data_IF_611205516365
#
_entry.id   IF_611205516365
#
_cell.length_a   1.000
_cell.length_b   1.000
_cell.length_c   1.000
_cell.angle_alpha   90.00
_cell.angle_beta   90.00
_cell.angle_gamma   90.00
#
_symmetry.space_group_name_H-M   'P 1'
#
loop_
_entity.id
_entity.type
_entity.pdbx_description
1 polymer ?
#
# COMPACT_ATOMS: atom_id res chain seq x y z
N UNK A 1 16.01 15.44 26.17
CA UNK A 1 15.48 15.60 24.85
C UNK A 1 14.06 14.43 24.31
N UNK A 2 13.37 15.09 23.93
CA UNK A 2 11.89 14.32 23.36
C UNK A 2 12.22 13.46 22.36
N UNK A 3 12.49 11.92 22.48
CA UNK A 3 12.52 11.29 21.09
C UNK A 3 11.26 11.55 20.58
N UNK A 4 10.92 12.40 19.30
CA UNK A 4 10.24 12.54 18.40
C UNK A 4 9.58 10.60 17.68
N UNK A 5 8.24 10.34 18.28
CA UNK A 5 8.06 9.42 17.64
C UNK A 5 7.41 9.01 16.15
N UNK A 6 8.50 7.96 16.02
CA UNK A 6 8.11 7.53 13.94
C UNK A 6 6.30 7.54 13.83
N UNK A 7 5.62 8.47 13.36
CA UNK A 7 4.31 8.61 13.19
C UNK A 7 3.74 7.97 12.00
N UNK A 8 3.55 7.00 11.71
CA UNK A 8 3.67 5.97 10.99
C UNK A 8 2.50 6.54 9.86
N UNK A 9 1.98 6.79 8.66
CA UNK A 9 1.44 7.60 8.17
C UNK A 9 0.18 6.81 8.14
N UNK A 10 -0.67 6.93 8.81
CA UNK A 10 -2.27 6.15 9.07
C UNK A 10 -2.76 7.53 8.33
N UNK A 11 -3.79 7.51 6.86
CA UNK A 11 -3.55 8.10 6.10
C UNK A 11 -4.36 8.95 6.40
N UNK A 12 -3.87 10.19 6.46
CA UNK A 12 -4.73 12.15 6.68
C UNK A 12 -4.94 12.12 7.76
N UNK A 13 -4.32 12.14 8.98
CA UNK A 13 -4.98 12.90 10.24
C UNK A 13 -4.46 14.25 10.59
N UNK A 14 -4.50 15.10 9.54
CA UNK A 14 -4.58 16.69 10.10
C UNK A 14 -5.10 16.74 10.95
N UNK A 15 -4.58 17.14 12.57
CA UNK A 15 -5.18 17.70 14.10
C UNK A 15 -5.39 19.37 13.52
N UNK A 16 -6.48 19.92 13.02
CA UNK A 16 -7.28 21.21 13.46
C UNK A 16 -8.24 20.52 14.22
N UNK A 17 -8.10 21.36 15.61
CA UNK A 17 -9.43 21.21 16.43
C UNK A 17 -10.24 22.33 16.10
N UNK A 18 -11.29 21.83 16.18
CA UNK A 18 -12.91 22.63 16.43
C UNK A 18 -14.12 22.05 15.53
N UNK A 19 -14.95 21.79 16.32
CA UNK A 19 -16.62 22.04 15.30
C UNK A 19 -17.21 20.37 14.99
N UNK A 20 -18.21 20.63 15.74
CA UNK A 20 -19.03 19.03 15.60
C UNK A 20 -20.11 19.18 13.95
N UNK A 21 -19.68 18.13 13.23
CA UNK A 21 -20.86 17.10 12.93
C UNK A 21 -20.40 16.03 11.86
N UNK A 22 -21.23 15.07 12.26
CA UNK A 22 -20.81 13.55 11.37
C UNK A 22 -20.58 13.97 10.21
N UNK A 23 -19.76 13.19 9.85
CA UNK A 23 -19.40 13.10 8.74
C UNK A 23 -18.78 11.50 8.39
N UNK A 24 -19.07 10.54 7.15
CA UNK A 24 -19.14 9.25 7.26
C UNK A 24 -17.25 9.37 6.06
N UNK A 25 -16.34 9.03 7.06
CA UNK A 25 -15.09 9.16 6.23
C UNK A 25 -15.32 7.61 5.30
N UNK A 26 -15.28 8.17 4.06
CA UNK A 26 -15.23 8.07 2.81
C UNK A 26 -13.72 7.31 2.28
N UNK A 27 -13.50 5.70 2.60
CA UNK A 27 -12.41 5.52 2.22
C UNK A 27 -11.63 5.49 1.19
N UNK A 28 -10.44 6.06 1.18
CA UNK A 28 -10.13 6.74 -0.21
C UNK A 28 -9.93 5.21 -1.47
N UNK A 29 -9.82 5.44 -2.57
CA UNK A 29 -9.96 4.51 -3.85
C UNK A 29 -9.02 3.54 -3.34
N UNK A 30 -9.62 2.71 -3.22
CA UNK A 30 -8.33 1.39 -3.64
C UNK A 30 -7.30 1.29 -4.54
N UNK A 31 -6.76 1.69 -4.53
CA UNK A 31 -5.51 2.18 -5.93
C UNK A 31 -5.35 0.54 -6.29
N UNK A 32 -5.51 0.05 -7.31
CA UNK A 32 -4.88 -1.91 -7.78
C UNK A 32 -3.51 -2.14 -7.11
N UNK A 33 -3.92 -3.15 -6.75
CA UNK A 33 -2.53 -4.04 -6.16
C UNK A 33 -1.43 -4.57 -7.36
N UNK A 34 -0.46 -4.07 -8.12
CA UNK A 34 0.76 -4.73 -9.19
C UNK A 34 1.07 -5.79 -8.06
N UNK A 35 1.41 -6.79 -8.95
CA UNK A 35 1.98 -8.04 -8.58
C UNK A 35 3.43 -8.32 -9.52
N UNK A 36 4.05 -8.55 -9.43
CA UNK A 36 5.22 -8.78 -10.13
C UNK A 36 5.54 -10.62 -10.01
N UNK A 37 5.80 -11.16 -11.23
CA UNK A 37 6.06 -12.29 -11.46
C UNK A 37 7.24 -12.83 -10.88
N UNK A 38 8.09 -13.67 -10.10
CA UNK A 38 9.42 -14.02 -9.36
C UNK A 38 9.94 -14.43 -10.76
N UNK A 39 9.93 -15.48 -11.69
CA UNK A 39 11.03 -15.79 -12.78
C UNK A 39 11.23 -14.79 -14.03
N UNK A 40 9.61 -14.48 -14.20
CA UNK A 40 9.59 -13.44 -15.38
C UNK A 40 9.50 -11.99 -15.38
N UNK A 41 9.33 -11.30 -14.12
CA UNK A 41 9.22 -10.22 -13.81
C UNK A 41 8.32 -9.18 -14.16
N UNK A 42 7.07 -9.94 -15.01
CA UNK A 42 6.07 -9.65 -15.12
C UNK A 42 5.42 -8.60 -14.68
N UNK A 43 4.92 -7.21 -14.43
CA UNK A 43 4.03 -6.76 -13.74
C UNK A 43 2.59 -6.41 -14.20
N UNK A 44 2.07 -7.21 -13.04
CA UNK A 44 0.52 -7.55 -13.66
C UNK A 44 -0.61 -7.11 -12.29
N UNK A 45 -2.33 -6.69 -12.71
CA UNK A 45 -3.08 -6.34 -11.95
C UNK A 45 -3.54 -7.53 -11.52
N UNK A 46 -4.35 -8.02 -10.08
CA UNK A 46 -4.77 -8.99 -10.09
C UNK A 46 -5.61 -8.99 -8.84
N UNK A 47 -7.13 -9.43 -9.55
CA UNK A 47 -8.21 -9.53 -8.29
C UNK A 47 -7.64 -10.51 -7.55
N UNK A 48 -8.75 -10.45 -5.95
CA UNK A 48 -8.64 -11.04 -4.94
C UNK A 48 -9.32 -12.59 -5.32
N UNK A 49 -10.14 -12.68 -5.98
CA UNK A 49 -10.95 -14.09 -6.67
C UNK A 49 -10.21 -14.67 -7.64
N UNK A 50 -9.47 -14.19 -8.73
CA UNK A 50 -8.31 -14.79 -9.71
C UNK A 50 -7.43 -15.74 -9.29
N UNK A 51 -7.15 -16.53 -9.78
CA UNK A 51 -6.08 -18.05 -9.40
C UNK A 51 -5.11 -16.95 -9.64
N UNK A 52 -4.59 -17.62 -8.75
CA UNK A 52 -2.58 -17.54 -8.84
C UNK A 52 -1.73 -17.77 -9.83
N UNK A 53 -1.73 -17.16 -10.61
CA UNK A 53 -0.81 -17.53 -11.94
C UNK A 53 -0.47 -16.66 -12.69
N UNK A 54 1.05 -16.55 -12.82
CA UNK A 54 1.42 -15.46 -14.20
C UNK A 54 0.66 -15.63 -15.14
N UNK A 55 0.55 -14.62 -16.08
CA UNK A 55 -0.39 -14.52 -17.89
C UNK A 55 0.84 -15.06 -18.60
N UNK A 56 1.72 -14.60 -18.10
CA UNK A 56 3.31 -14.67 -19.34
C UNK A 56 3.53 -16.23 -19.20
N UNK A 57 3.62 -16.84 -18.02
CA UNK A 57 4.52 -17.85 -17.57
C UNK A 57 3.94 -19.14 -16.92
N UNK A 58 2.52 -18.52 -16.18
CA UNK A 58 1.77 -19.78 -15.55
C UNK A 58 2.90 -19.77 -14.35
N UNK A 59 3.56 -19.23 -13.62
CA UNK A 59 3.90 -20.23 -12.32
C UNK A 59 3.21 -19.21 -11.56
N UNK A 60 3.44 -19.79 -10.01
CA UNK A 60 2.80 -19.59 -8.77
C UNK A 60 3.12 -18.86 -8.03
N UNK A 61 4.62 -18.77 -8.22
CA UNK A 61 4.90 -17.39 -7.25
C UNK A 61 4.89 -15.52 -7.94
N UNK A 62 4.30 -15.33 -6.83
CA UNK A 62 4.28 -13.64 -7.41
C UNK A 62 4.58 -12.92 -6.22
N UNK A 63 5.42 -11.77 -6.42
CA UNK A 63 5.49 -10.49 -5.17
C UNK A 63 4.86 -9.91 -4.86
N UNK A 64 4.30 -8.77 -4.02
CA UNK A 64 4.02 -7.60 -3.89
C UNK A 64 4.70 -6.58 -4.79
N UNK A 65 4.06 -5.80 -5.37
CA UNK A 65 5.05 -4.80 -6.06
C UNK A 65 5.72 -3.62 -4.61
N UNK A 66 6.65 -2.90 -4.78
CA UNK A 66 7.02 -1.59 -4.08
C UNK A 66 5.96 -0.83 -4.42
N UNK A 67 5.63 -0.03 -2.66
CA UNK A 67 4.96 1.26 -2.64
C UNK A 67 5.96 2.26 -3.04
N UNK A 68 5.32 3.20 -3.98
CA UNK A 68 5.60 4.12 -4.65
C UNK A 68 5.75 5.32 -3.44
N UNK A 69 5.52 4.89 -2.64
CA UNK A 69 5.04 5.72 -0.89
C UNK A 69 6.99 6.02 -0.48
N UNK A 70 7.10 7.68 -0.15
CA UNK A 70 8.57 7.34 0.44
C UNK A 70 8.56 7.24 1.91
N UNK A 71 9.39 6.10 2.11
CA UNK A 71 9.62 5.36 3.42
C UNK A 71 11.14 6.15 3.95
N UNK A 72 11.02 6.62 5.20
CA UNK A 72 12.45 7.09 6.45
C UNK A 72 12.96 5.91 7.32
N UNK A 73 14.08 5.86 7.12
CA UNK A 73 14.61 4.79 7.73
C UNK A 73 15.84 5.74 8.57
N UNK A 74 15.60 5.28 10.03
CA UNK A 74 16.75 5.81 10.72
C UNK A 74 18.11 4.37 11.11
N UNK A 75 18.91 5.44 10.96
CA UNK A 75 20.35 4.45 10.72
C UNK A 75 21.23 4.77 12.50
N UNK A 76 20.66 2.97 12.58
CA UNK A 76 21.14 2.47 14.19
C UNK A 76 21.87 1.55 13.75
#
# INVERSE_FOLDING_TARGET
>A
MSREEYQMPTGGASQTQGGASGGAVSAPPSQPILYSCGDCGFKFEMNRRDPIRCTECGCRVLYKNRTNRMIEFEAR
#
